data_IF_497198095074
#
_entry.id   IF_497198095074
#
_cell.length_a   1.000
_cell.length_b   1.000
_cell.length_c   1.000
_cell.angle_alpha   90.00
_cell.angle_beta   90.00
_cell.angle_gamma   90.00
#
_symmetry.space_group_name_H-M   'P 1'
#
loop_
_entity.id
_entity.type
_entity.pdbx_description
1 polymer ?
#
# COMPACT_ATOMS: atom_id res chain seq x y z
N UNK A 1 -32.34 0.46 -10.99
CA UNK A 1 -33.20 0.29 -12.05
C UNK A 1 -31.54 -1.19 -12.72
N UNK A 2 -30.46 -0.41 -12.50
CA UNK A 2 -29.42 -1.28 -13.81
C UNK A 2 -28.70 -2.72 -13.06
N UNK A 3 -28.63 -2.69 -11.32
CA UNK A 3 -28.51 -3.94 -11.17
C UNK A 3 -29.52 -5.27 -11.22
N UNK A 4 -30.98 -4.65 -11.37
CA UNK A 4 -31.51 -5.65 -11.27
C UNK A 4 -31.63 -5.89 -12.96
N UNK A 5 -31.60 -5.43 -14.22
CA UNK A 5 -31.10 -6.38 -15.29
C UNK A 5 -29.87 -6.98 -15.34
N UNK A 6 -29.49 -6.39 -15.09
CA UNK A 6 -27.68 -7.22 -14.66
C UNK A 6 -27.91 -8.55 -13.94
N UNK A 7 -28.51 -8.32 -12.69
CA UNK A 7 -29.22 -9.97 -11.94
C UNK A 7 -29.87 -10.59 -13.08
N UNK A 8 -30.73 -10.82 -13.79
CA UNK A 8 -31.50 -11.41 -14.76
C UNK A 8 -30.98 -11.26 -15.89
N UNK A 9 -29.75 -11.54 -16.33
CA UNK A 9 -28.41 -11.31 -17.16
C UNK A 9 -27.55 -11.94 -17.52
N UNK A 10 -27.35 -12.83 -15.73
CA UNK A 10 -26.13 -13.66 -15.54
C UNK A 10 -25.16 -13.37 -14.52
N UNK A 11 -25.53 -12.13 -14.18
CA UNK A 11 -24.92 -11.85 -12.93
C UNK A 11 -25.49 -12.85 -11.48
N UNK A 12 -26.33 -13.30 -12.20
CA UNK A 12 -27.01 -14.05 -10.76
C UNK A 12 -26.11 -14.98 -10.79
N UNK A 13 -25.83 -15.87 -11.71
CA UNK A 13 -24.62 -17.02 -11.88
C UNK A 13 -23.75 -16.89 -11.89
N UNK A 14 -22.79 -15.93 -12.21
CA UNK A 14 -21.49 -15.53 -11.43
C UNK A 14 -21.31 -15.23 -10.61
N UNK A 15 -22.44 -14.69 -9.54
CA UNK A 15 -22.66 -14.56 -7.93
C UNK A 15 -22.28 -15.76 -7.54
N UNK A 16 -23.35 -16.85 -8.03
CA UNK A 16 -23.16 -18.04 -6.92
C UNK A 16 -21.77 -18.74 -7.73
N UNK A 17 -21.51 -18.42 -8.59
CA UNK A 17 -20.04 -19.60 -8.98
C UNK A 17 -18.83 -18.57 -8.33
N UNK A 18 -18.75 -17.67 -8.11
CA UNK A 18 -18.21 -16.85 -7.01
C UNK A 18 -18.15 -17.37 -5.69
N UNK A 19 -19.01 -17.17 -5.17
CA UNK A 19 -19.85 -18.22 -3.95
C UNK A 19 -19.20 -18.99 -3.59
N UNK A 20 -19.07 -20.11 -4.80
CA UNK A 20 -18.45 -21.45 -4.86
C UNK A 20 -17.35 -21.64 -4.39
N UNK A 21 -16.86 -21.08 -5.45
CA UNK A 21 -15.04 -21.28 -5.34
C UNK A 21 -14.17 -20.16 -4.13
N UNK A 22 -14.71 -20.75 -3.13
CA UNK A 22 -14.25 -20.20 -1.87
C UNK A 22 -12.72 -20.61 -1.42
N UNK A 23 -12.43 -21.45 -2.70
CA UNK A 23 -10.90 -22.48 -1.82
C UNK A 23 -9.72 -21.64 -3.15
N UNK A 24 -9.00 -21.49 -3.02
CA UNK A 24 -7.64 -21.30 -4.47
C UNK A 24 -7.22 -22.62 -4.84
N UNK A 25 -6.08 -22.94 -5.69
CA UNK A 25 -6.04 -24.02 -6.17
C UNK A 25 -4.92 -24.65 -4.84
N UNK A 26 -4.55 -23.95 -4.14
CA UNK A 26 -3.82 -24.33 -2.75
C UNK A 26 -4.39 -25.17 -1.91
N UNK A 27 -6.69 -24.74 -2.18
CA UNK A 27 -6.99 -25.23 -1.00
C UNK A 27 -7.19 -24.59 0.60
N UNK A 28 -6.74 -22.81 -0.14
CA UNK A 28 -6.65 -21.77 1.14
C UNK A 28 -8.36 -21.34 0.65
N UNK A 29 -8.98 -21.02 1.87
CA UNK A 29 -10.17 -19.72 1.47
C UNK A 29 -9.82 -18.91 0.76
N UNK A 30 -10.62 -18.27 -0.39
CA UNK A 30 -10.19 -17.26 -1.27
C UNK A 30 -10.59 -16.19 -0.24
N UNK A 31 -10.21 -14.84 -0.39
CA UNK A 31 -10.57 -13.76 0.41
C UNK A 31 -12.58 -13.75 -0.36
N UNK A 32 -12.61 -13.37 1.34
CA UNK A 32 -14.18 -13.05 1.24
C UNK A 32 -14.63 -11.58 -0.02
N UNK A 33 -13.65 -10.92 0.45
CA UNK A 33 -13.74 -9.47 -0.63
C UNK A 33 -12.86 -9.63 -2.06
N UNK A 34 -13.40 -10.19 -2.93
CA UNK A 34 -13.05 -9.73 -4.47
C UNK A 34 -13.02 -8.18 -4.65
N UNK A 35 -11.69 -7.34 -4.00
CA UNK A 35 -11.59 -6.44 -4.61
C UNK A 35 -11.69 -5.67 -5.86
N UNK A 36 -12.71 -5.13 -6.10
CA UNK A 36 -13.20 -5.20 -7.31
C UNK A 36 -11.92 -3.86 -8.14
N UNK A 37 -11.95 -2.99 -9.46
CA UNK A 37 -11.31 -2.15 -9.76
C UNK A 37 -11.81 -0.49 -9.02
N UNK A 38 -12.89 -0.46 -8.70
CA UNK A 38 -13.12 0.50 -8.03
C UNK A 38 -12.62 0.60 -6.26
N UNK A 39 -12.68 -0.39 -5.58
CA UNK A 39 -12.16 -0.72 -4.42
C UNK A 39 -10.61 -0.53 -4.34
N UNK A 40 -9.90 -0.85 -5.62
CA UNK A 40 -8.28 -0.70 -5.79
C UNK A 40 -8.26 0.99 -5.89
N UNK A 41 -9.10 1.27 -6.99
CA UNK A 41 -9.20 2.76 -7.16
C UNK A 41 -8.97 3.38 -5.40
N UNK A 42 -9.92 3.42 -4.85
CA UNK A 42 -10.19 3.89 -3.55
C UNK A 42 -9.17 4.00 -2.52
N UNK A 43 -8.77 2.76 -2.04
CA UNK A 43 -7.24 2.04 -1.74
C UNK A 43 -6.13 3.19 -1.89
N UNK A 44 -5.90 3.34 -3.57
CA UNK A 44 -4.55 4.25 -3.78
C UNK A 44 -4.83 5.45 -3.84
N UNK A 45 -6.23 5.98 -4.15
CA UNK A 45 -5.97 7.12 -3.51
C UNK A 45 -6.27 7.21 -2.25
N UNK A 46 -7.02 6.45 -1.04
CA UNK A 46 -6.81 7.18 0.67
C UNK A 46 -5.32 7.01 0.59
N UNK A 47 -4.30 5.85 -0.06
CA UNK A 47 -2.93 5.81 0.11
C UNK A 47 -2.54 7.21 0.07
N UNK A 48 -2.73 7.58 -1.22
CA UNK A 48 -2.18 8.74 -1.58
C UNK A 48 -2.36 9.82 -0.98
N UNK A 49 -3.59 10.30 -0.67
CA UNK A 49 -4.51 11.24 0.12
C UNK A 49 -3.71 10.90 1.95
N UNK A 50 -3.43 10.29 2.39
CA UNK A 50 -2.47 9.82 3.40
C UNK A 50 -0.79 10.35 3.27
N UNK A 51 -0.27 10.27 2.47
CA UNK A 51 1.09 10.76 1.94
C UNK A 51 0.74 12.30 1.85
N UNK A 52 -0.15 12.44 0.98
CA UNK A 52 -0.20 13.97 0.96
C UNK A 52 -0.21 14.67 2.47
N UNK A 53 -1.43 14.20 3.19
CA UNK A 53 -1.58 14.98 4.53
C UNK A 53 -0.06 15.08 5.31
N UNK A 54 0.69 13.88 5.32
CA UNK A 54 1.33 13.29 6.49
C UNK A 54 2.68 13.70 5.85
N UNK A 55 2.96 14.40 4.59
CA UNK A 55 4.13 14.34 3.77
C UNK A 55 5.29 15.21 4.80
N UNK A 56 5.16 15.90 5.28
CA UNK A 56 6.12 16.30 6.60
C UNK A 56 6.89 15.44 7.41
N UNK A 57 5.80 14.94 8.00
CA UNK A 57 5.89 13.45 8.95
C UNK A 57 7.04 12.11 7.93
N UNK A 58 6.82 12.12 7.35
CA UNK A 58 7.59 11.36 5.88
C UNK A 58 8.85 11.80 6.31
N UNK A 59 9.26 12.86 5.68
CA UNK A 59 10.64 13.30 4.87
C UNK A 59 10.49 13.53 6.66
N UNK A 60 10.47 14.15 7.83
CA UNK A 60 11.43 14.40 9.06
C UNK A 60 11.68 12.80 9.78
N UNK A 61 10.60 11.78 9.99
CA UNK A 61 11.59 10.61 10.20
C UNK A 61 12.60 9.82 8.87
N UNK A 62 12.26 10.13 7.86
CA UNK A 62 13.43 9.72 6.48
C UNK A 62 14.98 10.57 7.06
N UNK A 63 14.66 11.65 7.32
CA UNK A 63 15.93 12.67 8.04
C UNK A 63 16.27 12.13 9.34
N UNK A 64 15.47 12.02 9.86
CA UNK A 64 15.67 11.77 11.56
C UNK A 64 16.02 9.68 11.79
N UNK A 65 15.82 9.02 10.39
CA UNK A 65 16.41 7.20 10.39
C UNK A 65 17.77 7.85 10.02
N UNK A 66 18.29 8.46 9.04
CA UNK A 66 19.39 8.73 8.63
C UNK A 66 20.44 8.82 9.27
N UNK A 67 20.10 9.97 10.38
CA UNK A 67 20.89 10.90 11.39
C UNK A 67 21.03 9.51 12.22
N UNK A 68 20.00 8.61 12.67
CA UNK A 68 20.44 7.29 13.51
C UNK A 68 21.68 6.10 12.66
N UNK A 69 20.93 6.25 11.23
CA UNK A 69 21.89 5.12 10.68
C UNK A 69 23.28 6.06 9.77
N UNK A 70 24.07 6.13 10.52
CA UNK A 70 25.24 7.02 9.63
C UNK A 70 26.00 5.94 8.56
N UNK A 71 25.56 4.42 8.25
CA UNK A 71 26.34 3.78 7.38
C UNK A 71 25.49 3.65 6.07
N UNK A 72 24.32 4.68 6.21
CA UNK A 72 23.67 4.40 4.74
C UNK A 72 24.06 5.89 4.16
N UNK A 73 24.44 5.62 2.87
CA UNK A 73 24.68 6.95 2.14
C UNK A 73 23.85 8.21 2.07
N UNK A 74 24.55 9.26 1.51
CA UNK A 74 23.20 10.20 1.59
C UNK A 74 22.64 10.03 0.62
N UNK A 75 23.10 9.76 -0.53
CA UNK A 75 22.50 9.24 -2.03
C UNK A 75 21.36 8.58 -2.34
N UNK A 76 21.54 6.79 -1.20
CA UNK A 76 20.37 5.94 -1.19
C UNK A 76 20.12 6.36 -0.98
N UNK A 77 18.46 6.24 -1.83
CA UNK A 77 17.05 6.22 -0.91
C UNK A 77 16.76 5.64 0.55
N UNK A 78 15.97 5.68 1.05
CA UNK A 78 15.46 5.33 2.10
C UNK A 78 13.64 5.37 1.85
N UNK A 79 12.82 4.25 2.52
CA UNK A 79 11.68 3.98 2.07
C UNK A 79 10.72 4.18 3.66
N UNK A 80 9.68 5.23 3.09
CA UNK A 80 9.27 5.21 4.38
C UNK A 80 7.98 4.33 4.21
N UNK A 81 7.48 3.88 5.36
CA UNK A 81 6.34 3.30 5.74
C UNK A 81 4.79 3.59 6.00
N UNK A 82 3.99 2.95 5.49
CA UNK A 82 2.93 3.46 6.06
C UNK A 82 1.84 2.38 6.13
N UNK A 83 1.84 2.13 8.13
CA UNK A 83 1.38 0.77 8.08
C UNK A 83 -0.01 0.90 8.92
N UNK A 84 -0.96 0.11 7.50
CA UNK A 84 -2.78 0.58 7.95
C UNK A 84 -2.95 -0.72 8.94
N UNK A 85 -1.93 -1.70 9.15
CA UNK A 85 -2.66 -2.55 9.88
C UNK A 85 -2.44 -2.26 11.64
N UNK A 86 -2.14 -1.48 12.04
CA UNK A 86 -2.13 -0.99 13.58
C UNK A 86 -3.80 -0.49 13.49
N UNK A 87 -4.32 -0.67 12.84
CA UNK A 87 -5.98 -0.10 13.20
C UNK A 87 -6.99 -0.89 13.57
N UNK A 88 -7.22 -0.65 15.04
CA UNK A 88 -7.13 0.11 15.37
C UNK A 88 -6.77 0.58 17.05
N UNK A 89 -5.42 -0.52 16.96
CA UNK A 89 -4.76 -0.73 18.06
C UNK A 89 -3.58 0.36 18.03
N UNK A 90 -3.05 1.25 17.34
CA UNK A 90 -2.25 2.29 16.72
C UNK A 90 -1.55 2.96 18.58
N UNK A 91 -0.90 3.61 18.84
CA UNK A 91 -0.61 4.27 20.14
C UNK A 91 -0.08 5.71 19.49
N UNK A 92 -1.18 6.79 19.67
CA UNK A 92 -2.65 6.45 20.25
C UNK A 92 -3.70 5.73 19.58
N UNK A 93 -4.70 5.50 20.39
CA UNK A 93 -5.17 4.98 19.90
C UNK A 93 -6.63 4.70 18.59
N UNK A 94 -6.28 6.45 18.28
CA UNK A 94 -6.69 6.95 17.47
C UNK A 94 -6.07 7.34 16.01
N UNK A 95 -4.88 6.94 16.48
CA UNK A 95 -4.07 6.98 14.86
C UNK A 95 -4.47 5.62 13.48
N UNK A 96 -4.65 5.88 12.74
CA UNK A 96 -5.30 5.01 11.47
C UNK A 96 -4.47 4.48 11.17
N UNK A 97 -3.12 5.03 11.26
CA UNK A 97 -1.91 4.47 10.38
C UNK A 97 -0.87 4.54 11.56
N UNK A 98 0.61 4.11 11.28
CA UNK A 98 1.86 4.23 11.82
C UNK A 98 2.62 4.46 10.54
N UNK A 99 3.58 5.57 10.77
CA UNK A 99 4.47 5.93 9.90
C UNK A 99 5.81 5.80 10.26
N UNK A 100 6.75 5.18 9.38
CA UNK A 100 7.79 4.90 9.58
C UNK A 100 9.22 5.02 8.94
N UNK A 101 10.05 4.50 8.78
CA UNK A 101 11.08 4.37 7.73
C UNK A 101 11.94 3.28 8.11
N UNK A 102 12.27 2.85 6.85
CA UNK A 102 13.37 1.31 6.61
C UNK A 102 14.40 1.83 5.71
N UNK A 103 14.98 0.97 5.77
CA UNK A 103 16.25 0.88 4.38
C UNK A 103 15.46 -0.08 3.33
N UNK A 104 16.12 0.37 2.01
CA UNK A 104 16.06 -0.04 0.66
C UNK A 104 15.89 -1.92 0.91
N UNK A 105 16.65 -2.27 1.13
CA UNK A 105 16.98 -3.81 1.35
C UNK A 105 15.52 -4.54 2.33
N UNK A 106 15.30 -3.89 3.10
CA UNK A 106 14.08 -4.97 3.91
C UNK A 106 12.93 -4.59 3.51
N UNK A 107 12.44 -2.93 2.68
CA UNK A 107 11.45 -3.06 2.09
C UNK A 107 11.39 -3.60 0.92
N UNK A 108 12.53 -3.75 -0.01
CA UNK A 108 12.41 -5.17 -1.00
C UNK A 108 11.96 -6.29 -0.47
N UNK A 109 12.45 -7.11 0.38
CA UNK A 109 12.11 -8.08 1.03
C UNK A 109 10.41 -8.14 1.32
N UNK A 110 10.22 -7.07 1.78
CA UNK A 110 8.45 -7.04 2.43
C UNK A 110 7.24 -6.73 0.81
N UNK A 111 7.78 -6.71 0.07
CA UNK A 111 6.94 -5.66 -1.87
C UNK A 111 8.60 -6.27 -3.05
N UNK A 112 8.38 -8.10 -2.63
CA UNK A 112 9.47 -8.16 -3.94
C UNK A 112 9.14 -8.04 -5.07
N UNK A 113 7.50 -7.50 -5.74
CA UNK A 113 6.67 -7.50 -6.64
C UNK A 113 6.93 -5.94 -7.26
N UNK A 114 6.89 -5.51 -6.50
CA UNK A 114 7.28 -3.74 -6.63
C UNK A 114 8.86 -3.44 -8.02
N UNK A 115 8.12 -3.02 -8.68
CA UNK A 115 9.49 -2.04 -9.69
C UNK A 115 10.45 -1.24 -8.88
N UNK A 116 11.12 -1.70 -8.40
CA UNK A 116 12.14 -1.52 -7.24
C UNK A 116 12.74 -0.72 -8.12
N UNK A 117 13.95 -1.40 -9.12
CA UNK A 117 14.39 -0.33 -10.65
C UNK A 117 14.11 1.33 -10.61
N UNK A 118 12.63 1.24 -10.99
CA UNK A 118 12.12 2.43 -11.46
C UNK A 118 12.17 3.43 -10.36
N UNK A 119 11.69 3.02 -9.46
CA UNK A 119 11.20 3.57 -8.02
C UNK A 119 12.58 3.98 -7.89
N UNK A 120 13.34 3.67 -7.67
CA UNK A 120 14.51 4.19 -6.81
C UNK A 120 15.24 4.80 -7.83
N UNK A 121 15.31 5.00 -8.87
CA UNK A 121 16.35 5.64 -9.91
C UNK A 121 14.87 7.17 -9.61
N UNK A 122 13.78 6.93 -9.74
CA UNK A 122 12.89 8.31 -9.73
C UNK A 122 12.98 8.90 -8.13
N UNK A 123 13.27 7.99 -7.26
CA UNK A 123 13.82 8.67 -5.75
C UNK A 123 15.06 9.62 -6.02
N UNK A 124 15.96 8.94 -6.42
CA UNK A 124 17.07 9.72 -6.87
C UNK A 124 17.26 10.90 -7.45
N UNK A 125 16.20 11.02 -8.72
CA UNK A 125 16.14 12.17 -9.71
C UNK A 125 15.15 13.38 -8.34
N UNK A 126 14.68 13.14 -7.83
CA UNK A 126 13.75 13.38 -6.51
C UNK A 126 14.48 14.27 -4.98
N UNK A 127 15.52 13.37 -5.45
CA UNK A 127 16.44 14.27 -4.36
C UNK A 127 15.72 14.20 -2.60
N UNK A 128 15.14 13.65 -2.18
CA UNK A 128 14.62 13.77 -1.05
C UNK A 128 13.13 14.29 -1.01
N UNK A 129 12.92 15.29 -2.07
CA UNK A 129 11.78 15.80 -2.32
C UNK A 129 10.42 15.17 -1.80
N UNK A 130 10.40 14.53 -2.28
CA UNK A 130 9.15 13.41 -2.56
C UNK A 130 9.82 11.69 -1.69
N UNK A 131 8.72 11.86 -0.76
CA UNK A 131 9.02 10.49 0.12
C UNK A 131 8.48 9.38 -0.62
N UNK A 132 9.32 8.31 -1.16
CA UNK A 132 9.27 6.93 -1.54
C UNK A 132 8.73 6.44 -0.28
N UNK A 133 7.69 5.52 -0.64
CA UNK A 133 6.51 5.25 0.47
C UNK A 133 5.86 4.02 -0.06
N UNK A 134 6.40 2.83 1.34
CA UNK A 134 5.72 1.59 0.77
C UNK A 134 4.49 1.53 2.28
N UNK A 135 3.27 1.69 1.69
CA UNK A 135 1.77 1.00 2.09
C UNK A 135 1.47 -0.12 2.65
N UNK A 136 1.71 -0.60 3.75
CA UNK A 136 0.81 -2.18 4.23
C UNK A 136 -0.39 -1.78 4.85
N UNK A 137 -0.91 -2.74 4.06
CA UNK A 137 -2.64 -2.73 4.07
C UNK A 137 -3.04 -4.25 4.17
N UNK A 138 -3.96 -4.62 5.45
CA UNK A 138 -4.27 -5.72 5.95
C UNK A 138 -5.69 -6.06 4.95
N UNK A 139 -5.49 -7.46 4.40
CA UNK A 139 -6.51 -7.76 3.31
C UNK A 139 -7.38 -8.47 4.39
N UNK A 140 -8.77 -8.52 4.21
CA UNK A 140 -9.70 -9.33 4.93
C UNK A 140 -9.57 -10.53 4.84
N UNK A 141 -10.06 -11.05 5.72
CA UNK A 141 -9.69 -12.68 5.42
C UNK A 141 -8.73 -13.60 4.50
N UNK A 142 -7.18 -12.78 4.76
CA UNK A 142 -5.92 -13.03 3.91
C UNK A 142 -5.01 -12.79 4.77
N UNK A 143 -4.02 -13.86 5.11
CA UNK A 143 -3.34 -13.80 5.79
C UNK A 143 -1.86 -13.16 5.25
N UNK A 144 -2.11 -12.89 4.22
CA UNK A 144 -0.85 -11.81 3.39
C UNK A 144 -1.16 -10.20 3.33
N UNK A 145 -0.47 -9.65 3.47
CA UNK A 145 -0.47 -8.02 3.79
C UNK A 145 -0.30 -7.54 1.87
N UNK A 146 -1.34 -6.97 1.64
CA UNK A 146 -1.29 -5.96 0.20
C UNK A 146 0.00 -4.99 0.56
N UNK A 147 1.08 -4.73 -0.64
CA UNK A 147 1.64 -3.62 -0.43
C UNK A 147 1.47 -3.00 -1.53
N UNK A 148 1.75 -1.50 -0.87
CA UNK A 148 1.33 -0.50 -2.46
C UNK A 148 3.31 0.30 -2.32
N UNK A 149 3.88 0.33 -3.20
CA UNK A 149 5.12 1.03 -3.40
C UNK A 149 4.95 2.59 -4.52
N UNK A 150 4.67 3.28 -4.18
CA UNK A 150 5.37 4.93 -4.60
C UNK A 150 5.55 5.94 -4.31
N UNK A 151 4.92 7.28 -4.81
CA UNK A 151 5.06 8.46 -4.12
C UNK A 151 3.68 9.38 -4.17
N UNK A 152 4.24 10.14 -3.25
CA UNK A 152 3.15 11.18 -2.95
C UNK A 152 2.12 11.79 -3.93
N UNK A 153 3.22 11.80 -5.21
CA UNK A 153 2.47 12.91 -6.41
C UNK A 153 3.05 12.35 -7.36
N UNK A 154 2.17 12.34 -8.18
CA UNK A 154 2.22 12.77 -9.79
C UNK A 154 1.23 13.94 -9.97
N UNK A 155 2.03 14.81 -10.31
CA UNK A 155 1.29 16.25 -10.39
C UNK A 155 1.44 16.07 -11.68
N UNK A 156 0.11 15.94 -12.43
CA UNK A 156 0.17 16.15 -13.65
C UNK A 156 0.12 17.14 -14.29
N UNK A 157 1.33 17.52 -15.02
CA UNK A 157 0.98 19.28 -15.73
C UNK A 157 0.17 19.20 -16.16
#
# INVERSE_FOLDING_TARGET
SCQKASWNTGHRDVCRTMRKNRFDEDGWPKSDYFFDSRDRLYRDWFILEHIGKYRITFLSKQKRFRSEHRSIPANEPVVSVLDFTTFPLGDPPWSFCNIDTQAVPKAREQAPDADWDVLLDEAKKRNGKDPLVMAIIPVAGDYHHYYWVGFGRQQSN
#
